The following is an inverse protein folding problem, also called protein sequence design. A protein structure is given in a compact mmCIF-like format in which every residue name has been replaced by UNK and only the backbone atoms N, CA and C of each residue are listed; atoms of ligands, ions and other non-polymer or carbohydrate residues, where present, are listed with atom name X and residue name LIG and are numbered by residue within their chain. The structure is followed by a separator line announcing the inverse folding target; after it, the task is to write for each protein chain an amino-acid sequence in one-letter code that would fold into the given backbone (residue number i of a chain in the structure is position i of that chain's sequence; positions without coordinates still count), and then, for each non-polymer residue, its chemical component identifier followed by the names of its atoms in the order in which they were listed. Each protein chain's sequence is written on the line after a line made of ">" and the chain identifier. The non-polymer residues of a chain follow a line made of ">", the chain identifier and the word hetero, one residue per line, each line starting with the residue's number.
data_IF_187294496350
#
_entry.id   IF_187294496350
#
_cell.length_a   1.000
_cell.length_b   1.000
_cell.length_c   1.000
_cell.angle_alpha   90.00
_cell.angle_beta   90.00
_cell.angle_gamma   90.00
#
_symmetry.space_group_name_H-M   'P 1'
#
loop_
_entity.id
_entity.type
_entity.pdbx_description
1 polymer ?
#
# COMPACT_ATOMS: atom_id res chain seq x y z
N UNK A 1 -7.95 11.62 17.52
CA UNK A 1 -8.90 10.35 17.13
C UNK A 1 -8.35 8.96 17.15
N UNK A 2 -7.02 8.37 16.77
CA UNK A 2 -6.40 7.22 16.91
C UNK A 2 -6.75 6.62 18.70
N UNK A 3 -6.15 7.48 19.63
CA UNK A 3 -6.24 7.25 20.98
C UNK A 3 -7.36 6.57 21.72
N UNK A 4 -8.46 7.47 20.79
CA UNK A 4 -9.51 7.31 21.54
C UNK A 4 -10.19 5.87 21.06
N UNK A 5 -9.98 5.79 19.84
CA UNK A 5 -10.16 4.81 19.33
C UNK A 5 -9.50 3.20 19.71
N UNK A 6 -8.54 3.22 20.38
CA UNK A 6 -7.76 2.25 21.08
C UNK A 6 -8.13 2.26 22.33
N UNK A 7 -8.68 2.99 22.99
CA UNK A 7 -9.49 2.92 24.40
C UNK A 7 -10.66 2.74 24.68
N UNK A 8 -11.17 2.91 23.33
CA UNK A 8 -12.93 2.47 23.32
C UNK A 8 -12.66 0.43 22.67
N UNK A 9 -11.69 0.37 21.54
CA UNK A 9 -11.47 -1.11 21.41
C UNK A 9 -10.68 -1.55 22.60
N UNK A 10 -10.32 -1.46 23.37
CA UNK A 10 -9.84 -1.88 24.91
C UNK A 10 -10.96 -1.96 25.31
N UNK A 11 -11.99 -1.26 25.29
CA UNK A 11 -12.91 -1.56 26.60
C UNK A 11 -13.57 -2.12 26.13
N UNK A 12 -13.80 -2.31 24.44
CA UNK A 12 -14.53 -3.84 24.05
C UNK A 12 -13.72 -5.33 24.28
N UNK A 13 -12.62 -5.39 25.41
CA UNK A 13 -11.72 -6.23 25.10
C UNK A 13 -10.89 -6.91 24.29
N UNK A 14 -11.10 -5.86 22.91
CA UNK A 14 -10.11 -6.04 21.52
C UNK A 14 -8.86 -5.58 21.97
N UNK A 15 -7.56 -6.81 21.71
CA UNK A 15 -6.28 -6.84 21.77
C UNK A 15 -5.72 -5.86 20.44
N UNK A 16 -4.29 -5.64 20.36
CA UNK A 16 -3.39 -5.24 19.40
C UNK A 16 -3.99 -6.18 17.73
N UNK A 17 -3.76 -7.27 18.23
CA UNK A 17 -4.49 -8.38 17.18
C UNK A 17 -5.40 -8.09 16.68
N UNK A 18 -6.51 -8.64 17.63
CA UNK A 18 -7.84 -8.35 17.13
C UNK A 18 -8.15 -6.83 16.19
N UNK A 19 -7.61 -5.74 16.85
CA UNK A 19 -7.28 -4.49 15.84
C UNK A 19 -6.71 -4.69 15.12
N UNK A 20 -6.13 -5.04 14.60
CA UNK A 20 -5.29 -5.31 12.88
C UNK A 20 -6.24 -6.55 12.22
N UNK A 21 -6.57 -7.58 12.74
CA UNK A 21 -7.95 -8.78 11.87
C UNK A 21 -8.85 -7.34 11.64
N UNK A 22 -9.44 -6.62 12.41
CA UNK A 22 -10.47 -5.84 12.17
C UNK A 22 -10.37 -4.72 11.21
N UNK A 23 -9.39 -4.29 11.09
CA UNK A 23 -9.08 -3.44 10.07
C UNK A 23 -8.61 -4.14 8.74
N UNK A 24 -7.90 -5.40 8.94
CA UNK A 24 -7.27 -6.22 7.77
C UNK A 24 -9.07 -6.62 6.92
N UNK A 25 -10.13 -6.67 8.11
CA UNK A 25 -10.94 -7.69 7.40
C UNK A 25 -11.47 -6.49 6.73
N UNK A 26 -12.18 -5.15 7.08
CA UNK A 26 -12.75 -4.04 6.81
C UNK A 26 -12.36 -3.91 5.44
N UNK A 27 -10.68 -3.91 5.36
CA UNK A 27 -9.95 -3.31 3.67
C UNK A 27 -9.97 -4.60 2.79
N UNK A 28 -9.78 -5.97 3.12
CA UNK A 28 -10.22 -6.66 2.21
C UNK A 28 -11.76 -7.03 2.18
N UNK A 29 -12.55 -7.23 2.76
CA UNK A 29 -14.31 -7.14 2.16
C UNK A 29 -14.68 -6.28 1.27
N UNK A 30 -13.66 -4.76 1.69
CA UNK A 30 -14.59 -3.59 0.62
C UNK A 30 -14.01 -3.95 -1.00
N UNK A 31 -12.65 -4.37 -0.69
CA UNK A 31 -11.63 -4.70 -1.74
C UNK A 31 -12.03 -5.50 -2.60
N UNK A 32 -12.80 -6.62 -2.17
CA UNK A 32 -12.85 -7.78 -2.87
C UNK A 32 -14.30 -7.75 -3.74
N UNK A 33 -15.25 -6.95 -2.74
CA UNK A 33 -16.46 -6.68 -3.56
C UNK A 33 -16.26 -5.45 -4.67
N UNK A 34 -15.51 -4.50 -4.36
CA UNK A 34 -14.69 -3.84 -5.26
C UNK A 34 -14.36 -4.63 -6.73
N UNK A 35 -13.16 -5.20 -6.87
CA UNK A 35 -12.76 -6.29 -7.40
C UNK A 35 -13.48 -7.24 -8.56
N UNK A 36 -14.91 -7.23 -7.80
CA UNK A 36 -16.49 -8.03 -8.64
C UNK A 36 -16.14 -7.00 -9.52
N UNK A 37 -16.50 -5.98 -9.50
CA UNK A 37 -16.92 -4.68 -10.47
C UNK A 37 -15.47 -4.54 -11.66
N UNK A 38 -13.96 -4.12 -10.77
CA UNK A 38 -13.33 -3.83 -11.77
C UNK A 38 -12.46 -4.85 -11.70
N UNK A 39 -12.19 -5.08 -13.18
CA UNK A 39 -11.75 -6.86 -13.10
C UNK A 39 -10.40 -6.42 -14.29
N UNK A 40 -10.20 -5.48 -14.29
CA UNK A 40 -9.29 -5.13 -15.93
C UNK A 40 -7.96 -5.28 -15.47
N UNK A 41 -7.07 -6.18 -15.93
CA UNK A 41 -6.03 -6.48 -15.42
C UNK A 41 -4.42 -5.46 -16.49
N UNK A 42 -5.30 -4.65 -17.30
CA UNK A 42 -4.49 -3.78 -17.68
C UNK A 42 -4.51 -2.56 -17.13
N UNK A 43 -3.00 -1.96 -16.53
CA UNK A 43 -2.56 -0.76 -16.08
C UNK A 43 -3.00 0.53 -16.41
N UNK A 44 -3.91 0.43 -17.64
CA UNK A 44 -4.26 1.51 -18.19
C UNK A 44 -6.14 1.56 -17.59
N UNK A 45 -6.48 0.48 -16.96
CA UNK A 45 -7.42 1.21 -16.40
C UNK A 45 -7.14 1.45 -14.93
N UNK A 46 -7.52 2.62 -14.58
CA UNK A 46 -6.76 3.23 -12.76
C UNK A 46 -7.68 2.48 -11.76
N UNK A 47 -8.48 2.39 -12.06
CA UNK A 47 -9.47 1.99 -10.69
C UNK A 47 -9.19 0.31 -10.40
N UNK A 48 -8.92 -0.26 -11.70
CA UNK A 48 -8.62 -1.49 -11.42
C UNK A 48 -7.38 -1.88 -11.11
N UNK A 49 -6.30 -1.45 -11.14
CA UNK A 49 -4.62 -0.97 -11.07
C UNK A 49 -4.73 -0.79 -9.71
N UNK A 50 -5.24 0.35 -8.79
CA UNK A 50 -5.56 0.79 -7.55
C UNK A 50 -5.89 -0.21 -6.79
N UNK A 51 -6.80 -1.21 -6.90
CA UNK A 51 -7.19 -2.09 -6.34
C UNK A 51 -6.62 -3.90 -6.25
N UNK A 52 -5.49 -3.80 -7.53
CA UNK A 52 -4.43 -4.98 -7.46
C UNK A 52 -3.44 -4.46 -6.30
N UNK A 53 -2.62 -3.50 -6.20
CA UNK A 53 -1.92 -2.58 -5.71
C UNK A 53 -1.82 -2.71 -4.35
N UNK A 54 -3.63 -2.43 -4.00
CA UNK A 54 -4.07 -2.57 -2.57
C UNK A 54 -3.86 -4.28 -2.22
N UNK A 55 -4.82 -5.10 -3.08
CA UNK A 55 -4.42 -6.62 -2.76
C UNK A 55 -3.31 -7.33 -2.47
N UNK A 56 -2.19 -6.46 -3.32
CA UNK A 56 -0.71 -6.74 -2.70
C UNK A 56 -0.56 -6.22 -1.78
N UNK A 57 -0.96 -5.31 -0.79
CA UNK A 57 -0.79 -5.04 0.36
C UNK A 57 -1.29 -5.84 1.54
N UNK A 58 -3.06 -6.47 1.19
CA UNK A 58 -3.26 -7.18 1.85
C UNK A 58 -2.57 -8.57 1.87
N UNK A 59 -1.79 -9.17 0.92
CA UNK A 59 -1.09 -9.94 1.20
C UNK A 59 0.02 -9.82 1.99
N UNK A 60 0.77 -8.55 1.91
CA UNK A 60 2.03 -8.19 2.83
C UNK A 60 1.91 -8.35 3.92
N UNK A 61 0.42 -7.78 4.89
CA UNK A 61 -0.27 -7.81 5.89
C UNK A 61 -0.69 -8.49 6.50
N UNK A 62 -1.06 -10.43 5.60
CA UNK A 62 -0.94 -11.36 6.10
C UNK A 62 -0.05 -11.57 6.25
N UNK A 63 1.27 -11.39 5.50
CA UNK A 63 2.37 -11.83 6.37
C UNK A 63 3.34 -11.34 7.10
N UNK A 64 3.07 -10.41 7.25
CA UNK A 64 3.40 -9.43 8.70
C UNK A 64 2.31 -10.24 9.65
N UNK A 65 1.49 -10.88 9.93
CA UNK A 65 0.81 -11.12 10.44
C UNK A 65 0.92 -12.72 11.01
N UNK A 66 1.04 -13.60 9.51
CA UNK A 66 1.98 -14.78 10.29
C UNK A 66 2.94 -15.16 10.28
N UNK A 67 4.03 -14.12 10.53
CA UNK A 67 5.43 -13.96 11.21
C UNK A 67 5.16 -13.61 12.18
N UNK A 68 4.45 -12.19 12.79
CA UNK A 68 4.02 -12.35 14.38
C UNK A 68 3.58 -13.15 15.20
N UNK A 69 2.70 -14.35 14.19
CA UNK A 69 2.77 -15.54 14.98
C UNK A 69 3.31 -16.44 15.40
N UNK A 70 4.24 -16.89 14.28
CA UNK A 70 5.52 -17.75 14.31
C UNK A 70 7.13 -17.26 15.15
N UNK A 71 7.07 -16.29 14.54
CA UNK A 71 8.54 -15.11 15.71
C UNK A 71 8.97 -14.00 15.47
N UNK A 72 9.32 -13.27 15.52
CA UNK A 72 9.34 -12.07 15.49
C UNK A 72 10.87 -11.70 15.00
N UNK A 73 10.43 -12.19 13.89
CA UNK A 73 11.77 -11.72 12.82
C UNK A 73 11.44 -10.04 12.59
N UNK A 74 12.33 -9.10 12.98
CA UNK A 74 12.45 -7.97 13.04
C UNK A 74 12.95 -7.75 11.43
N UNK A 75 13.65 -7.99 10.91
CA UNK A 75 14.23 -7.55 9.88
C UNK A 75 13.35 -7.89 8.59
N UNK A 76 12.46 -9.25 8.44
CA UNK A 76 11.48 -9.69 7.87
C UNK A 76 10.46 -8.40 8.13
N UNK A 77 10.03 -8.11 9.42
CA UNK A 77 8.83 -7.31 9.42
C UNK A 77 9.07 -5.67 9.47
N UNK A 78 10.08 -5.20 9.68
CA UNK A 78 10.51 -3.83 9.22
C UNK A 78 10.52 -3.68 7.52
N UNK A 79 11.29 -4.20 6.93
CA UNK A 79 11.39 -4.48 5.91
C UNK A 79 9.91 -4.06 4.49
N UNK A 80 9.42 -5.78 5.83
CA UNK A 80 7.39 -5.79 4.50
C UNK A 80 6.60 -4.29 5.47
N UNK A 81 6.75 -3.86 6.36
CA UNK A 81 5.88 -2.45 6.73
C UNK A 81 6.83 -1.64 6.20
N UNK A 82 7.62 -1.47 5.56
CA UNK A 82 8.22 -0.23 4.93
C UNK A 82 7.76 -0.39 3.63
N UNK A 83 7.79 -1.12 2.89
CA UNK A 83 7.53 -1.65 1.73
C UNK A 83 5.81 -0.97 1.76
N UNK A 84 5.09 -1.54 2.61
CA UNK A 84 3.44 -1.31 2.86
C UNK A 84 3.60 0.04 2.65
N UNK A 85 4.45 1.12 3.80
CA UNK A 85 4.24 2.31 3.73
C UNK A 85 5.08 3.29 2.54
N UNK A 86 5.58 2.59 2.05
CA UNK A 86 5.84 3.36 0.44
C UNK A 86 4.81 3.11 -0.85
N UNK A 87 4.16 2.02 -0.95
CA UNK A 87 3.13 1.55 -1.54
C UNK A 87 1.75 2.43 -0.84
N UNK A 88 1.49 2.98 0.14
CA UNK A 88 0.12 3.76 0.48
C UNK A 88 1.13 5.03 0.15
N UNK A 89 1.70 5.29 0.48
CA UNK A 89 2.54 6.68 -0.13
C UNK A 89 2.54 7.20 -1.68
N UNK A 90 2.66 6.38 -2.02
CA UNK A 90 2.24 6.22 -3.74
C UNK A 90 1.32 6.56 -4.53
N UNK A 91 0.07 5.62 -3.53
CA UNK A 91 -1.45 5.54 -3.91
C UNK A 91 -2.00 6.67 -3.70
N UNK A 92 -1.55 7.27 -2.11
CA UNK A 92 -1.98 9.01 -1.80
C UNK A 92 -1.39 9.77 -2.68
N UNK A 93 -0.27 9.71 -3.32
CA UNK A 93 0.42 11.06 -4.07
C UNK A 93 -0.46 11.05 -4.94
N UNK A 94 -0.13 9.50 -5.89
CA UNK A 94 -0.60 9.79 -7.58
C UNK A 94 -2.37 9.63 -7.45
N UNK A 95 -3.45 9.17 -6.30
CA UNK A 95 -4.66 9.15 -6.84
C UNK A 95 -4.94 9.77 -6.05
N UNK A 96 -4.91 10.74 -4.81
CA UNK A 96 -5.21 11.24 -3.67
C UNK A 96 -4.91 12.84 -3.93
N UNK A 97 -3.40 12.98 -4.13
CA UNK A 97 -3.01 14.58 -4.02
C UNK A 97 -3.16 15.13 -5.38
N UNK A 98 -3.17 14.39 -6.96
CA UNK A 98 -3.56 14.86 -7.91
C UNK A 98 -4.64 15.36 -7.96
N UNK A 99 -4.63 17.15 -8.78
CA UNK A 99 -5.69 18.05 -8.26
C UNK A 99 -6.94 17.59 -9.49
N UNK A 100 -6.67 17.39 -10.32
CA UNK A 100 -7.13 17.04 -11.50
C UNK A 100 -6.89 15.15 -12.01
N UNK A 101 -7.85 15.10 -12.89
CA UNK A 101 -7.91 13.86 -13.74
C UNK A 101 -6.94 13.36 -14.44
N UNK A 102 -6.59 14.62 -15.03
CA UNK A 102 -5.28 14.04 -15.69
C UNK A 102 -4.05 14.14 -15.48
N UNK A 103 -3.74 14.98 -14.02
CA UNK A 103 -3.32 15.12 -13.37
C UNK A 103 -2.31 13.79 -12.65
N UNK A 104 -3.43 12.91 -12.36
CA UNK A 104 -3.68 11.54 -11.95
C UNK A 104 -2.83 10.70 -12.83
N UNK A 105 -3.59 10.58 -14.06
CA UNK A 105 -3.38 9.67 -15.42
C UNK A 105 -1.86 10.00 -15.49
N UNK A 106 -1.63 11.01 -15.49
CA UNK A 106 0.43 11.66 -15.85
C UNK A 106 0.76 10.60 -15.05
N UNK A 107 0.76 11.16 -13.69
CA UNK A 107 1.65 10.76 -12.77
C UNK A 107 1.25 9.13 -12.69
N UNK A 108 0.09 8.38 -12.43
CA UNK A 108 0.32 7.03 -13.13
C UNK A 108 1.08 6.68 -14.02
N UNK A 109 1.02 6.87 -15.32
CA UNK A 109 1.70 6.46 -16.23
C UNK A 109 2.86 6.66 -16.23
N UNK A 110 3.48 8.01 -15.44
CA UNK A 110 5.21 8.25 -15.57
C UNK A 110 5.32 7.19 -14.74
N UNK A 111 4.67 6.76 -13.42
CA UNK A 111 4.77 5.75 -12.29
C UNK A 111 5.30 4.66 -12.99
N UNK A 112 4.90 4.05 -13.50
CA UNK A 112 4.52 2.64 -14.27
C UNK A 112 5.96 3.02 -15.50
N UNK A 113 6.24 3.73 -16.16
CA UNK A 113 7.17 4.32 -16.92
C UNK A 113 8.78 3.56 -16.17
N UNK A 114 8.51 4.90 -15.16
CA UNK A 114 9.84 4.71 -13.91
C UNK A 114 10.31 2.80 -13.97
N UNK A 115 8.80 2.15 -13.44
CA UNK A 115 9.28 0.74 -13.56
C UNK A 115 9.88 0.28 -14.75
N UNK A 116 9.15 0.00 -15.48
CA UNK A 116 9.24 -0.35 -17.08
C UNK A 116 10.67 -0.03 -17.45
N UNK A 117 10.82 0.87 -17.34
CA UNK A 117 12.36 1.53 -17.79
C UNK A 117 13.50 0.65 -17.19
N UNK A 118 13.12 0.77 -15.54
CA UNK A 118 14.19 0.03 -14.45
C UNK A 118 14.79 -0.96 -15.40
N UNK A 119 13.05 -1.74 -15.20
CA UNK A 119 13.06 -3.50 -15.55
C UNK A 119 13.94 -3.54 -16.94
N UNK A 120 13.69 -2.98 -17.77
CA UNK A 120 14.52 -2.86 -19.01
C UNK A 120 15.64 -2.73 -19.00
N UNK A 121 16.41 -1.80 -18.31
CA UNK A 121 17.91 -1.31 -17.78
C UNK A 121 18.43 -2.64 -17.18
N UNK A 122 18.16 -2.87 -15.54
CA UNK A 122 18.67 -3.92 -15.11
C UNK A 122 18.61 -5.33 -15.73
N UNK A 123 17.65 -6.06 -16.39
CA UNK A 123 17.30 -7.38 -17.54
C UNK A 123 18.70 -7.06 -18.42
N UNK A 124 18.83 -5.94 -19.52
CA UNK A 124 19.85 -5.76 -20.34
C UNK A 124 21.40 -5.77 -19.76
N UNK A 125 21.33 -6.07 -18.73
CA UNK A 125 22.95 -6.28 -17.73
C UNK A 125 22.58 -8.18 -16.94
N UNK A 126 21.41 -8.52 -17.71
CA UNK A 126 21.82 -10.22 -16.99
C UNK A 126 22.88 -11.17 -18.51
N UNK A 127 22.88 -10.73 -19.57
CA UNK A 127 23.78 -11.67 -20.43
C UNK A 127 25.01 -11.47 -19.87
N UNK A 128 25.38 -10.53 -19.08
CA UNK A 128 27.00 -10.23 -18.21
C UNK A 128 27.21 -10.45 -17.63
N UNK A 129 26.38 -11.64 -16.96
CA UNK A 129 26.47 -12.22 -15.41
C UNK A 129 27.28 -13.63 -15.85
N UNK A 130 28.17 -13.70 -15.66
CA UNK A 130 28.97 -14.96 -15.43
C UNK A 130 28.73 -15.64 -14.18
N UNK A 131 28.16 -16.51 -14.38
CA UNK A 131 27.23 -17.39 -13.47
C UNK A 131 28.36 -17.94 -12.90
N UNK A 132 28.70 -18.26 -11.62
CA UNK A 132 29.21 -19.74 -11.16
C UNK A 132 28.66 -20.63 -11.22
N UNK A 133 28.14 -21.76 -12.34
CA UNK A 133 27.85 -22.65 -12.88
C UNK A 133 27.69 -24.00 -12.24
N UNK A 134 28.68 -24.22 -11.27
CA UNK A 134 28.54 -25.07 -10.33
C UNK A 134 27.48 -25.94 -9.83
N UNK A 135 26.73 -25.16 -9.58
CA UNK A 135 25.44 -25.19 -8.71
C UNK A 135 23.93 -25.06 -9.86
N UNK A 136 23.75 -24.75 -10.97
CA UNK A 136 22.20 -24.53 -11.77
C UNK A 136 22.70 -25.28 -13.23
N UNK A 137 21.55 -26.15 -13.39
CA UNK A 137 22.16 -26.60 -15.12
C UNK A 137 21.54 -25.88 -15.73
N UNK A 138 22.36 -25.90 -16.94
CA UNK A 138 22.36 -24.87 -17.81
C UNK A 138 20.95 -24.96 -18.70
N UNK A 139 20.00 -25.97 -18.71
CA UNK A 139 18.52 -25.95 -18.47
C UNK A 139 17.84 -24.88 -18.02
N UNK A 140 17.88 -24.84 -17.00
CA UNK A 140 17.90 -23.47 -15.99
C UNK A 140 18.00 -22.02 -16.45
N UNK A 141 19.43 -22.06 -16.64
CA UNK A 141 19.79 -20.81 -17.48
C UNK A 141 19.32 -20.48 -18.71
N UNK A 142 19.21 -21.51 -19.38
CA UNK A 142 18.57 -20.93 -20.69
C UNK A 142 17.06 -20.50 -20.72
N UNK A 143 16.28 -21.74 -19.33
CA UNK A 143 14.63 -20.86 -19.43
C UNK A 143 14.37 -19.27 -18.78
N UNK A 144 15.87 -19.05 -17.92
CA UNK A 144 15.60 -17.77 -17.27
C UNK A 144 16.19 -16.89 -18.55
N UNK A 145 17.19 -17.12 -19.37
CA UNK A 145 17.57 -16.39 -20.43
C UNK A 145 16.07 -16.32 -21.42
N UNK A 146 15.00 -17.16 -21.82
CA UNK A 146 13.66 -16.76 -22.92
C UNK A 146 12.82 -16.05 -22.01
N UNK A 147 12.74 -16.82 -20.55
CA UNK A 147 12.19 -15.78 -19.55
C UNK A 147 12.22 -14.38 -19.37
N UNK A 148 13.76 -13.58 -19.70
CA UNK A 148 14.22 -12.39 -19.84
C UNK A 148 13.79 -11.67 -21.24
N UNK A 149 14.41 -12.44 -22.29
CA UNK A 149 13.82 -11.95 -23.28
C UNK A 149 12.54 -11.66 -23.79
N UNK A 150 11.59 -12.55 -24.07
CA UNK A 150 9.94 -12.78 -23.18
C UNK A 150 9.66 -10.96 -22.47
N UNK A 151 10.14 -11.09 -21.35
CA UNK A 151 9.64 -9.94 -20.35
C UNK A 151 9.94 -8.42 -21.19
N UNK A 152 11.35 -8.28 -22.05
CA UNK A 152 12.06 -7.62 -22.14
C UNK A 152 11.28 -6.97 -23.46
N UNK A 153 11.26 -7.92 -24.23
CA UNK A 153 10.06 -7.70 -25.53
C UNK A 153 8.80 -7.25 -25.26
N UNK A 154 8.10 -8.01 -24.29
CA UNK A 154 6.75 -7.22 -23.37
C UNK A 154 7.05 -5.47 -23.07
N UNK A 155 7.90 -5.44 -22.02
CA UNK A 155 8.03 -3.86 -21.72
C UNK A 155 8.68 -3.05 -22.90
N UNK A 156 9.11 -3.39 -23.77
CA UNK A 156 9.57 -2.28 -25.37
C UNK A 156 7.95 -1.88 -25.56
N UNK A 157 7.30 -2.96 -25.87
CA UNK A 157 6.33 -2.53 -26.20
C UNK A 157 5.13 -1.35 -25.37
N UNK A 158 5.35 -2.11 -24.07
CA UNK A 158 4.80 -1.51 -22.95
C UNK A 158 5.13 0.17 -22.94
N UNK A 159 6.36 0.54 -23.15
CA UNK A 159 7.11 1.75 -22.60
C UNK A 159 6.69 2.52 -24.00
N UNK A 160 6.58 1.78 -25.11
CA UNK A 160 6.31 2.94 -26.17
C UNK A 160 4.40 3.36 -26.25
N UNK A 161 3.98 1.97 -25.73
CA UNK A 161 2.58 2.83 -25.52
C UNK A 161 2.22 3.82 -24.22
N UNK A 162 3.23 3.72 -23.21
CA UNK A 162 3.14 4.46 -22.03
C UNK A 162 3.91 5.72 -22.71
N UNK A 163 4.46 6.27 -23.59
CA UNK A 163 5.05 7.26 -24.06
C UNK A 163 4.09 8.20 -24.53
N UNK A 164 3.11 6.97 -25.63
CA UNK A 164 1.87 7.59 -26.47
C UNK A 164 1.22 8.38 -25.76
N UNK A 165 0.48 7.54 -24.47
CA UNK A 165 -0.36 7.49 -23.40
C UNK A 165 -0.41 8.90 -22.53
N UNK A 166 1.26 9.64 -21.78
CA UNK A 166 1.66 10.73 -21.76
C UNK A 166 1.90 11.61 -22.93
N UNK A 167 2.09 10.94 -23.80
CA UNK A 167 2.48 12.41 -24.89
C UNK A 167 0.87 13.03 -24.92
N UNK A 168 -0.05 11.95 -25.11
CA UNK A 168 -1.21 12.56 -25.90
C UNK A 168 -2.21 13.48 -24.39
N UNK A 169 -1.74 13.18 -23.25
CA UNK A 169 -2.34 13.65 -21.88
C UNK A 169 -2.41 14.91 -22.45
N UNK A 170 -3.30 16.05 -21.59
CA UNK A 170 -4.01 17.19 -21.92
C UNK A 170 -2.68 18.30 -21.52
N UNK A 171 -2.52 17.78 -20.32
CA UNK A 171 -1.15 18.70 -19.35
C UNK A 171 0.38 18.20 -20.11
N UNK A 172 0.80 17.43 -21.24
CA UNK A 172 1.96 17.39 -21.73
C UNK A 172 1.86 18.47 -23.38
N UNK A 173 3.07 19.49 -22.52
CA UNK A 173 3.00 20.24 -23.60
C UNK A 173 4.97 20.63 -23.57
N UNK A 174 5.77 21.12 -24.14
CA UNK A 174 7.46 20.95 -24.66
C UNK A 174 7.79 21.63 -23.29
N UNK A 175 7.33 22.20 -22.30
CA UNK A 175 7.94 22.30 -20.92
C UNK A 175 7.91 21.07 -19.91
N UNK A 176 7.42 19.98 -20.69
CA UNK A 176 7.31 18.67 -19.57
C UNK A 176 8.31 17.13 -19.79
N UNK A 177 9.15 18.38 -21.30
CA UNK A 177 10.18 17.19 -21.82
C UNK A 177 11.36 16.39 -20.34
N UNK A 178 11.69 17.45 -20.33
CA UNK A 178 12.75 16.45 -18.92
C UNK A 178 11.86 15.68 -17.76
N UNK A 179 10.73 16.27 -17.61
CA UNK A 179 9.60 15.32 -16.66
C UNK A 179 9.62 13.86 -17.48
N UNK A 180 9.20 13.49 -18.32
CA UNK A 180 8.86 12.62 -19.16
C UNK A 180 10.77 12.22 -19.22
N UNK A 181 11.60 12.48 -19.83
CA UNK A 181 12.96 11.89 -19.88
C UNK A 181 13.18 11.64 -18.75
N UNK A 182 12.98 11.87 -17.42
CA UNK A 182 13.63 11.40 -16.06
C UNK A 182 12.42 10.76 -15.52
N UNK A 183 11.17 10.16 -15.85
CA UNK A 183 10.04 9.56 -15.27
C UNK A 183 10.02 10.01 -14.36
N UNK A 184 9.35 11.33 -14.28
CA UNK A 184 9.89 11.60 -13.12
C UNK A 184 8.29 12.16 -12.48
N UNK A 185 7.36 10.75 -12.01
CA UNK A 185 6.27 11.29 -11.26
C UNK A 185 5.95 12.04 -10.24
N UNK A 186 7.15 12.15 -9.28
CA UNK A 186 7.60 12.89 -7.93
C UNK A 186 7.63 13.89 -8.32
N UNK A 187 7.28 14.68 -9.65
CA UNK A 187 7.43 16.47 -10.06
C UNK A 187 6.29 17.19 -8.70
N UNK A 188 6.91 18.14 -8.52
CA UNK A 188 6.93 19.17 -7.64
C UNK A 188 5.83 20.06 -8.50
N UNK A 189 6.01 20.49 -9.74
CA UNK A 189 5.52 21.45 -10.72
C UNK A 189 5.08 20.72 -11.91
N UNK A 190 4.36 21.58 -12.81
CA UNK A 190 4.18 20.68 -14.69
C UNK A 190 5.23 21.79 -15.08
N UNK A 191 6.33 21.77 -14.72
CA UNK A 191 7.80 22.94 -15.51
C UNK A 191 9.22 22.67 -15.45
N UNK A 192 9.93 22.26 -16.07
CA UNK A 192 11.35 21.92 -16.55
C UNK A 192 12.52 23.33 -15.54
N UNK A 193 11.80 24.35 -15.48
CA UNK A 193 12.60 25.76 -14.88
C UNK A 193 13.39 25.18 -13.60
N UNK A 194 12.89 24.59 -12.99
CA UNK A 194 12.97 24.27 -11.69
C UNK A 194 13.66 23.07 -10.72
N UNK A 195 15.04 24.15 -10.54
CA UNK A 195 15.99 22.98 -9.89
C UNK A 195 15.55 21.87 -8.77
N UNK A 196 15.94 20.72 -8.47
CA UNK A 196 15.11 20.09 -7.43
C UNK A 196 13.60 19.92 -7.85
N UNK A 197 12.60 20.17 -8.89
CA UNK A 197 11.72 19.75 -9.40
C UNK A 197 11.12 18.50 -9.39
N UNK A 198 11.55 17.46 -7.77
CA UNK A 198 11.25 16.41 -7.27
C UNK A 198 11.02 16.33 -6.11
N UNK A 199 9.81 15.43 -5.35
CA UNK A 199 9.99 15.11 -4.00
C UNK A 199 11.09 14.17 -3.88
N UNK A 200 11.05 14.08 -2.60
CA UNK A 200 12.07 13.50 -1.86
C UNK A 200 10.83 12.31 -1.26
N UNK A 201 11.26 11.11 -0.80
CA UNK A 201 10.59 10.16 0.18
C UNK A 201 10.13 10.72 1.43
N UNK A 202 10.82 11.56 2.22
CA UNK A 202 10.71 11.97 3.27
C UNK A 202 9.47 13.09 2.89
N UNK A 203 9.42 13.77 1.96
CA UNK A 203 8.83 14.80 1.74
C UNK A 203 6.96 14.60 1.15
N UNK A 204 7.25 13.21 0.11
CA UNK A 204 6.06 11.57 0.08
C UNK A 204 5.37 11.86 0.92
N UNK A 205 5.98 10.53 2.25
CA UNK A 205 5.60 10.97 3.44
C UNK A 205 4.50 11.74 4.28
N UNK A 206 4.84 13.03 4.58
CA UNK A 206 4.40 14.26 4.95
C UNK A 206 3.60 14.62 4.24
N UNK A 207 3.21 14.79 2.79
CA UNK A 207 2.31 15.10 1.76
C UNK A 207 1.43 13.75 1.93
N UNK A 208 1.37 12.65 2.30
CA UNK A 208 0.49 11.25 2.66
C UNK A 208 -0.08 11.47 4.28
N UNK A 209 0.22 13.00 4.97
CA UNK A 209 -0.32 12.95 5.97
C UNK A 209 0.29 12.27 7.57
N UNK A 210 1.74 11.60 6.97
CA UNK A 210 2.32 11.10 8.14
C UNK A 210 3.39 12.35 8.78
N UNK A 211 2.95 12.83 10.17
CA UNK A 211 3.84 12.84 11.29
C UNK A 211 5.37 12.82 11.04
N UNK A 212 6.13 14.13 10.40
CA UNK A 212 7.44 14.08 10.60
C UNK A 212 8.21 13.48 11.38
N UNK A 213 8.21 13.12 12.81
CA UNK A 213 8.39 12.27 13.40
C UNK A 213 8.57 10.44 13.11
N UNK A 214 7.33 10.29 12.36
CA UNK A 214 7.18 8.93 11.72
C UNK A 214 8.09 8.57 9.98
N UNK A 215 7.93 9.86 9.90
CA UNK A 215 8.34 10.10 8.36
C UNK A 215 9.91 9.67 8.26
N UNK A 216 10.45 10.52 9.66
CA UNK A 216 11.91 10.32 9.53
C UNK A 216 12.50 8.87 10.46
N UNK A 217 11.46 8.29 10.98
CA UNK A 217 12.15 7.11 11.40
C UNK A 217 11.77 5.90 9.86
N UNK A 218 10.81 6.12 9.31
CA UNK A 218 10.68 5.77 8.19
C UNK A 218 11.59 5.89 7.32
N UNK A 219 12.38 6.49 6.74
CA UNK A 219 13.17 7.49 5.79
C UNK A 219 14.50 6.76 6.54
N UNK A 220 15.04 6.70 7.59
CA UNK A 220 16.19 6.69 8.05
C UNK A 220 16.13 5.12 8.37
N UNK A 221 15.70 5.14 10.12
CA UNK A 221 15.31 3.69 10.37
C UNK A 221 14.94 2.76 9.60
N UNK A 222 14.09 2.72 9.35
CA UNK A 222 13.39 1.12 8.26
C UNK A 222 14.32 0.87 6.97
N UNK A 223 14.86 2.06 6.45
CA UNK A 223 15.92 1.90 4.87
C UNK A 223 16.76 1.18 5.60
N UNK A 224 17.50 0.92 6.98
CA UNK A 224 18.41 0.42 7.37
C UNK A 224 18.56 -1.31 7.10
N UNK A 225 16.88 -1.24 6.70
CA UNK A 225 16.29 -3.06 7.00
C UNK A 225 16.13 -3.54 5.63
N UNK A 226 15.91 -2.31 4.94
CA UNK A 226 15.62 -2.67 3.40
C UNK A 226 17.09 -2.88 2.70
N UNK A 227 17.46 -2.68 3.25
CA UNK A 227 19.19 -2.10 2.69
C UNK A 227 20.11 -2.93 3.10
N UNK A 228 19.78 -3.83 4.29
CA UNK A 228 20.63 -4.93 4.55
C UNK A 228 22.25 -4.28 5.17
N UNK A 229 22.26 -2.73 5.79
CA UNK A 229 22.59 -2.46 6.60
C UNK A 229 22.96 -2.40 8.17
N UNK A 230 24.17 -1.98 8.55
CA UNK A 230 24.44 -2.48 9.87
C UNK A 230 23.82 -2.83 10.88
N UNK A 231 22.64 -1.83 11.02
CA UNK A 231 21.22 -1.77 11.93
C UNK A 231 20.80 -3.38 12.05
N UNK A 232 20.69 -3.96 10.29
CA UNK A 232 19.83 -5.36 10.19
C UNK A 232 20.69 -6.25 10.66
N UNK A 233 21.82 -6.11 10.66
CA UNK A 233 22.95 -7.46 11.51
C UNK A 233 23.03 -7.44 12.73
N UNK A 234 22.81 -6.59 13.48
CA UNK A 234 22.26 -6.29 15.55
C UNK A 234 21.89 -7.37 15.62
N UNK A 235 22.49 -8.63 16.02
CA UNK A 235 21.60 -9.64 16.90
C UNK A 235 20.80 -8.84 18.05
N UNK A 236 19.73 -9.19 18.14
CA UNK A 236 19.03 -8.88 19.46
C UNK A 236 18.61 -9.95 20.63
N UNK A 237 19.02 -9.78 21.77
CA UNK A 237 18.91 -10.53 23.04
C UNK A 237 17.63 -10.32 23.41
N UNK A 238 17.14 -9.38 22.89
CA UNK A 238 15.41 -8.71 23.06
C UNK A 238 14.86 -8.07 21.89
N UNK A 239 14.11 -8.34 20.78
CA UNK A 239 13.43 -7.77 19.61
C UNK A 239 13.50 -5.82 20.14
N UNK A 240 13.71 -5.38 19.51
CA UNK A 240 13.66 -3.92 19.37
C UNK A 240 12.08 -3.55 19.27
N UNK A 241 11.24 -4.07 18.87
CA UNK A 241 9.77 -4.39 19.04
C UNK A 241 8.85 -5.22 19.35
N UNK A 242 7.98 -5.07 20.16
CA UNK A 242 6.99 -6.42 20.78
C UNK A 242 5.90 -6.64 19.25
N UNK A 243 5.34 -7.63 19.07
CA UNK A 243 4.20 -8.22 18.64
C UNK A 243 3.43 -7.17 18.41
N UNK A 244 2.92 -6.65 19.70
CA UNK A 244 1.84 -5.25 19.59
C UNK A 244 2.08 -4.34 18.60
N UNK A 245 3.21 -3.75 19.20
CA UNK A 245 3.82 -2.21 17.95
C UNK A 245 3.68 -2.52 16.57
N UNK A 246 4.23 -3.85 16.01
CA UNK A 246 4.30 -4.31 14.87
C UNK A 246 3.26 -3.86 14.04
N UNK A 247 2.03 -4.46 14.88
CA UNK A 247 1.03 -4.55 14.24
C UNK A 247 -0.29 -3.11 14.59
N UNK A 248 0.16 -2.55 15.51
CA UNK A 248 -0.48 -1.57 15.73
C UNK A 248 0.09 -0.39 14.66
N UNK A 249 1.09 -0.18 14.02
CA UNK A 249 2.19 0.77 13.15
C UNK A 249 1.14 0.47 11.69
N UNK A 250 1.23 -1.46 11.55
CA UNK A 250 0.15 -1.88 10.50
C UNK A 250 -1.20 -1.38 10.11
N UNK A 251 -1.32 -1.68 11.05
CA UNK A 251 -3.18 -1.18 11.51
C UNK A 251 -3.54 0.12 10.81
N UNK A 252 -2.78 1.25 11.81
CA UNK A 252 -2.84 2.44 10.78
C UNK A 252 -2.65 2.58 9.52
N UNK A 253 -1.99 2.15 9.07
CA UNK A 253 -1.46 1.83 6.97
C UNK A 253 -2.44 1.34 6.60
N UNK A 254 -3.35 0.34 7.38
CA UNK A 254 -4.86 -0.61 7.02
C UNK A 254 -5.92 0.41 6.90
N UNK A 255 -5.92 1.38 8.09
CA UNK A 255 -6.72 2.09 8.33
C UNK A 255 -6.95 3.61 7.08
N UNK A 256 -5.19 3.91 7.08
CA UNK A 256 -5.34 4.67 6.09
C UNK A 256 -5.51 4.58 4.45
N UNK A 257 -5.30 3.01 4.42
CA UNK A 257 -5.60 2.16 3.03
C UNK A 257 -6.86 2.54 2.80
N UNK A 258 -7.34 2.22 3.92
CA UNK A 258 -9.13 2.12 3.87
C UNK A 258 -9.84 2.71 3.41
N UNK A 259 -9.24 4.31 3.92
CA UNK A 259 -9.70 5.87 3.46
C UNK A 259 -9.28 5.97 2.01
N UNK A 260 -8.67 5.73 1.66
CA UNK A 260 -7.81 5.67 0.08
C UNK A 260 -9.28 5.35 -0.73
N UNK A 261 -9.66 4.08 -0.17
CA UNK A 261 -10.75 3.43 -1.26
C UNK A 261 -11.89 3.87 -1.04
N UNK A 262 -12.28 4.30 0.25
CA UNK A 262 -13.47 4.84 0.98
C UNK A 262 -13.48 6.57 -0.29
N UNK A 263 -12.97 7.14 0.28
CA UNK A 263 -12.58 8.20 -0.86
C UNK A 263 -12.81 8.23 -2.36
N UNK A 264 -12.21 7.13 -3.03
CA UNK A 264 -12.36 6.91 -4.29
C UNK A 264 -13.14 6.04 -5.16
N UNK A 265 -13.65 5.46 -4.33
CA UNK A 265 -14.89 4.57 -4.69
C UNK A 265 -15.83 4.58 -4.23
N UNK A 266 -16.13 6.15 -3.55
CA UNK A 266 -17.52 6.35 -2.18
C UNK A 266 -18.59 5.57 -3.23
N UNK A 267 -18.90 6.69 -4.91
CA UNK A 267 -20.22 6.12 -5.55
C UNK A 267 -20.32 4.40 -5.74
N UNK A 268 -19.42 3.83 -5.99
CA UNK A 268 -19.55 2.54 -6.08
C UNK A 268 -19.89 1.97 -4.79
N UNK A 269 -19.14 1.95 -3.75
CA UNK A 269 -19.65 1.68 -2.15
C UNK A 269 -21.22 1.85 -2.14
N UNK A 270 -21.29 3.04 -2.23
CA UNK A 270 -23.36 3.52 -2.04
C UNK A 270 -24.08 2.69 -3.32
N UNK A 271 -23.67 3.00 -3.96
CA UNK A 271 -24.04 2.33 -5.06
C UNK A 271 -24.45 0.25 -4.93
N UNK A 272 -23.67 -0.07 -4.57
CA UNK A 272 -23.68 -1.90 -5.11
C UNK A 272 -23.59 -2.08 -3.12
N UNK A 273 -24.35 -0.75 -2.72
CA UNK A 273 -24.39 -1.39 -0.96
C UNK A 273 -23.05 -2.44 -0.04
N UNK A 274 -21.66 -1.91 -0.29
CA UNK A 274 -21.13 -2.16 0.00
C UNK A 274 -20.25 -2.13 1.36
N UNK A 275 -20.66 -2.69 2.11
CA UNK A 275 -20.57 -2.03 4.01
C UNK A 275 -20.17 -3.68 4.85
N UNK A 276 -19.28 -3.53 5.18
CA UNK A 276 -18.61 -4.32 6.06
C UNK A 276 -19.38 -4.92 7.38
N UNK A 277 -20.88 -4.03 7.58
CA UNK A 277 -21.58 -3.93 9.02
C UNK A 277 -22.42 -5.03 8.38
N UNK A 278 -22.62 -5.35 7.02
CA UNK A 278 -23.67 -6.21 6.89
C UNK A 278 -23.09 -7.78 6.00
N UNK A 279 -22.06 -7.78 6.16
CA UNK A 279 -20.89 -8.65 5.90
C UNK A 279 -21.22 -10.03 6.86
N UNK A 280 -21.37 -11.18 6.92
CA UNK A 280 -20.97 -12.54 7.40
C UNK A 280 -19.58 -12.39 8.40
N UNK A 281 -18.76 -11.67 7.75
CA UNK A 281 -17.36 -11.05 8.77
C UNK A 281 -18.01 -10.49 9.95
N UNK A 282 -18.76 -9.16 9.68
CA UNK A 282 -19.04 -8.73 11.02
C UNK A 282 -19.52 -9.38 11.73
N UNK A 283 -20.56 -9.99 11.55
CA UNK A 283 -21.38 -10.97 12.44
C UNK A 283 -19.94 -12.09 13.29
N UNK A 284 -19.35 -12.07 12.80
CA UNK A 284 -18.32 -13.32 13.58
C UNK A 284 -17.25 -12.16 14.38
N UNK A 285 -16.73 -10.82 13.52
CA UNK A 285 -15.84 -9.51 14.54
C UNK A 285 -16.68 -9.53 16.13
N UNK A 286 -18.39 -9.82 16.19
CA UNK A 286 -19.02 -9.04 17.08
C UNK A 286 -18.82 -10.26 18.34
N UNK A 287 -18.11 -11.67 17.89
CA UNK A 287 -17.60 -12.62 18.82
C UNK A 287 -16.21 -12.25 19.52
N UNK A 288 -15.69 -11.31 18.68
CA UNK A 288 -14.60 -10.56 19.29
C UNK A 288 -14.48 -9.93 20.25
N UNK A 289 -16.29 -9.06 21.22
CA UNK A 289 -16.29 -8.29 21.39
C UNK A 289 -16.82 -8.98 23.14
N UNK A 290 -16.27 -8.53 23.98
CA UNK A 290 -16.21 -9.18 25.17
C UNK A 290 -17.95 -9.21 25.79
N UNK A 291 -18.11 -10.42 26.69
CA UNK A 291 -20.13 -10.50 26.94
C UNK A 291 -20.28 -9.20 27.93
N UNK A 292 -19.07 -8.61 28.91
CA UNK A 292 -19.63 -7.78 29.40
C UNK A 292 -19.74 -6.41 28.87
N UNK A 293 -18.89 -5.86 27.44
CA UNK A 293 -19.24 -4.82 27.44
C UNK A 293 -20.39 -4.95 25.99
N UNK A 294 -21.14 -6.58 25.46
CA UNK A 294 -21.96 -6.19 24.89
C UNK A 294 -23.31 -6.01 26.72
N UNK A 295 -23.41 -6.10 27.08
CA UNK A 295 -24.38 -6.75 28.46
C UNK A 295 -24.25 -5.02 28.40
N UNK A 296 -23.64 -3.62 28.74
CA UNK A 296 -23.48 -2.49 28.60
C UNK A 296 -23.97 -1.82 28.09
N UNK A 297 -23.85 -2.31 26.42
CA UNK A 297 -24.11 -1.68 25.70
C UNK A 297 -26.00 -1.83 25.57
N UNK A 298 -25.98 -3.15 26.09
CA UNK A 298 -27.64 -3.51 25.37
C UNK A 298 -28.31 -2.78 26.77
N UNK A 299 -27.93 -2.74 27.62
CA UNK A 299 -28.34 -1.79 29.29
C UNK A 299 -28.62 -0.22 28.82
N UNK A 300 -27.32 0.12 28.15
CA UNK A 300 -27.43 1.62 27.63
C UNK A 300 -28.84 1.52 26.85
N UNK A 301 -28.88 0.61 25.64
CA UNK A 301 -30.45 0.50 24.71
C UNK A 301 -31.35 1.01 25.45
N UNK A 302 -31.52 -0.44 26.35
CA UNK A 302 -32.74 -0.65 27.29
C UNK A 302 -33.13 0.80 27.96
N UNK A 303 -32.35 1.38 28.40
CA UNK A 303 -32.68 2.52 29.68
C UNK A 303 -33.31 4.14 28.19
N UNK A 304 -32.27 3.94 27.06
CA UNK A 304 -32.62 4.70 26.20
C UNK A 304 -34.36 4.37 25.62
N UNK A 305 -34.37 4.07 25.50
CA UNK A 305 -35.81 3.13 24.60
C UNK A 305 -36.87 3.09 25.90
N UNK A 306 -36.21 3.21 27.34
CA UNK A 306 -37.77 3.49 28.48
C UNK A 306 -37.75 4.82 28.36
N UNK A 307 -36.82 5.54 28.08
CA UNK A 307 -36.78 7.29 28.23
C UNK A 307 -37.28 7.87 26.90
N UNK A 308 -37.76 7.16 26.08
CA UNK A 308 -38.50 7.69 24.75
C UNK A 308 -39.91 7.18 24.68
N UNK A 309 -40.55 6.29 25.92
CA UNK A 309 -41.87 5.23 26.09
C UNK A 309 -42.15 6.34 26.97
N UNK A 310 -41.81 7.59 27.74
CA UNK A 310 -42.21 8.46 28.42
C UNK A 310 -42.07 9.84 28.27
N UNK A 311 -41.95 10.20 27.26
CA UNK A 311 -42.32 11.32 26.20
C UNK A 311 -43.29 11.24 25.53
#
# INVERSE_FOLDING_TARGET
>A
MGLVYKDLMGKMGIDDEGLFELAYCELDYISNELQKIYKSPYISDLNSYILFAIRKMLDSWQSIHLLCEDRIDVSSLVTLSRMIVDNYTILHFIHINSKTIEERELRHYLYVLDGVENRIKELRKFPSLTFDLNYIEQTEIDQLAQQIETTMQSDLKAKDQLLKKIRNNPLCNVDMENIIQRRNWKYKKLNNTIKGNRFSWLELYQQAGIKNSVSQFISGYMSEFVHGLCMSNIAYNTPPFEKGQILNINTVFINKTTDIIKKLFQNDLAKNDIDIRKSDIATSLLLMVTPEYISEKLLQIADKTKATQHS
#
